data_IF_074049372796
#
_entry.id   IF_074049372796
#
_cell.length_a   1.000
_cell.length_b   1.000
_cell.length_c   1.000
_cell.angle_alpha   90.00
_cell.angle_beta   90.00
_cell.angle_gamma   90.00
#
_symmetry.space_group_name_H-M   'P 1'
#
loop_
_entity.id
_entity.type
_entity.pdbx_description
1 polymer ?
#
# COMPACT_ATOMS: atom_id res chain seq x y z
N UNK A 1 -40.25 -19.94 15.86
CA UNK A 1 -38.80 -19.65 16.53
C UNK A 1 -38.15 -18.76 15.57
N UNK A 2 -38.08 -17.64 16.74
CA UNK A 2 -37.84 -16.18 16.35
C UNK A 2 -36.14 -15.95 16.68
N UNK A 3 -35.75 -16.33 15.79
CA UNK A 3 -34.03 -16.17 15.89
C UNK A 3 -33.65 -14.86 16.45
N UNK A 4 -33.48 -14.63 17.88
CA UNK A 4 -32.57 -13.70 18.51
C UNK A 4 -31.49 -13.14 17.75
N UNK A 5 -31.80 -11.77 16.70
CA UNK A 5 -30.26 -11.86 16.44
C UNK A 5 -29.22 -11.36 18.03
N UNK A 6 -27.82 -11.79 17.27
CA UNK A 6 -26.97 -11.87 18.28
C UNK A 6 -26.67 -10.38 18.91
N UNK A 7 -25.64 -10.71 20.15
CA UNK A 7 -25.94 -9.15 20.62
C UNK A 7 -24.59 -8.22 20.05
N UNK A 8 -23.91 -9.22 19.21
CA UNK A 8 -23.11 -8.36 18.24
C UNK A 8 -23.57 -7.87 17.30
N UNK A 9 -24.81 -7.49 16.74
CA UNK A 9 -25.56 -7.10 16.18
C UNK A 9 -26.07 -5.49 16.77
N UNK A 10 -26.34 -5.79 17.61
CA UNK A 10 -26.72 -4.91 18.64
C UNK A 10 -25.70 -3.42 18.67
N UNK A 11 -24.61 -3.98 18.89
CA UNK A 11 -23.32 -3.23 19.49
C UNK A 11 -22.49 -2.68 17.81
N UNK A 12 -23.13 -2.91 16.97
CA UNK A 12 -22.90 -1.84 15.83
C UNK A 12 -23.05 -0.73 15.57
N UNK A 13 -24.33 -0.24 16.47
CA UNK A 13 -24.89 1.14 16.27
C UNK A 13 -24.10 1.92 17.63
N UNK A 14 -23.44 1.62 18.28
CA UNK A 14 -23.24 1.89 19.60
C UNK A 14 -21.19 2.54 19.06
N UNK A 15 -20.72 1.75 18.50
CA UNK A 15 -18.89 1.92 18.28
C UNK A 15 -19.17 3.17 17.28
N UNK A 16 -18.26 4.14 17.35
CA UNK A 16 -18.28 5.53 16.51
C UNK A 16 -17.51 5.02 15.40
N UNK A 17 -17.91 5.30 14.07
CA UNK A 17 -17.65 4.76 12.67
C UNK A 17 -16.26 5.76 12.86
N UNK A 18 -15.25 4.34 12.77
CA UNK A 18 -13.81 5.13 12.80
C UNK A 18 -13.43 4.74 11.43
N UNK A 19 -14.20 5.62 10.47
CA UNK A 19 -13.40 5.78 9.15
C UNK A 19 -12.25 6.93 9.41
N UNK A 20 -11.29 6.51 9.55
CA UNK A 20 -9.89 6.86 9.41
C UNK A 20 -9.63 7.01 10.34
N UNK A 21 -9.86 6.33 11.45
CA UNK A 21 -8.59 5.97 12.75
C UNK A 21 -7.44 4.75 11.96
N UNK A 22 -5.97 5.54 12.93
CA UNK A 22 -5.45 4.48 12.04
C UNK A 22 -5.37 3.07 12.77
N UNK A 23 -5.12 1.64 12.45
CA UNK A 23 -4.63 0.45 12.97
C UNK A 23 -4.38 0.34 13.84
N UNK A 24 -4.14 -0.42 14.85
CA UNK A 24 -3.62 -0.41 16.15
C UNK A 24 -2.84 -2.24 16.05
N UNK A 25 -1.93 -2.16 17.08
CA UNK A 25 -1.74 -4.01 17.23
C UNK A 25 -2.30 -4.69 17.45
N UNK A 26 -3.01 -4.64 19.05
CA UNK A 26 -4.32 -4.81 19.51
C UNK A 26 -5.59 -5.35 18.08
N UNK A 27 -5.78 -4.55 17.36
CA UNK A 27 -6.72 -4.79 15.90
C UNK A 27 -5.86 -5.63 14.98
N UNK A 28 -4.77 -5.40 14.63
CA UNK A 28 -4.12 -6.21 13.88
C UNK A 28 -4.43 -8.20 14.44
N UNK A 29 -4.23 -8.42 15.70
CA UNK A 29 -4.25 -9.62 16.60
C UNK A 29 -5.44 -10.25 16.17
N UNK A 30 -6.48 -8.90 16.64
CA UNK A 30 -8.02 -9.27 16.66
C UNK A 30 -8.50 -9.94 15.16
N UNK A 31 -7.82 -9.17 14.14
CA UNK A 31 -8.11 -9.50 12.67
C UNK A 31 -7.36 -11.00 12.22
N UNK A 32 -6.20 -11.54 13.07
CA UNK A 32 -5.17 -12.83 12.53
C UNK A 32 -6.01 -13.92 13.38
N UNK A 33 -6.42 -13.28 14.73
CA UNK A 33 -7.65 -14.11 15.16
C UNK A 33 -9.15 -14.60 14.33
N UNK A 34 -9.67 -13.46 14.23
CA UNK A 34 -11.27 -13.72 13.10
C UNK A 34 -10.74 -14.11 11.80
N UNK A 35 -9.66 -14.02 11.49
CA UNK A 35 -9.21 -14.37 9.97
C UNK A 35 -9.11 -15.85 10.05
N UNK A 36 -7.93 -16.41 11.23
CA UNK A 36 -8.29 -18.12 11.14
C UNK A 36 -9.39 -18.88 11.77
N UNK A 37 -10.37 -17.96 12.45
CA UNK A 37 -11.62 -18.55 12.61
C UNK A 37 -12.68 -18.34 11.07
N UNK A 38 -12.65 -17.36 10.20
CA UNK A 38 -14.07 -17.17 9.89
C UNK A 38 -12.95 -17.18 8.43
N UNK A 39 -11.93 -17.60 8.10
CA UNK A 39 -11.27 -17.09 6.66
C UNK A 39 -11.54 -15.91 6.19
N UNK A 40 -11.67 -15.84 4.68
CA UNK A 40 -11.66 -14.47 4.36
C UNK A 40 -13.19 -14.55 4.01
N UNK A 41 -14.01 -14.33 4.46
CA UNK A 41 -15.19 -14.22 4.87
C UNK A 41 -15.61 -13.20 5.45
N UNK A 42 -14.84 -11.95 5.22
CA UNK A 42 -14.95 -10.72 5.49
C UNK A 42 -16.08 -10.03 6.38
N UNK A 43 -17.40 -10.27 5.85
CA UNK A 43 -18.81 -9.97 6.33
C UNK A 43 -18.59 -10.38 7.93
N UNK A 44 -18.21 -11.61 8.04
CA UNK A 44 -18.31 -12.30 9.11
C UNK A 44 -16.88 -11.69 10.35
N UNK A 45 -16.31 -11.74 9.79
CA UNK A 45 -14.67 -11.00 10.48
C UNK A 45 -15.59 -9.65 11.32
N UNK A 46 -16.17 -8.96 9.94
CA UNK A 46 -16.71 -7.74 10.48
C UNK A 46 -17.82 -7.66 11.65
N UNK A 47 -18.84 -8.60 12.05
CA UNK A 47 -19.78 -8.97 12.59
C UNK A 47 -19.27 -9.12 13.85
N UNK A 48 -17.94 -9.62 14.44
CA UNK A 48 -17.08 -9.57 15.57
C UNK A 48 -15.73 -8.75 15.54
N UNK A 49 -15.71 -8.03 14.75
CA UNK A 49 -14.70 -6.86 14.48
C UNK A 49 -15.11 -5.37 15.30
N UNK A 50 -14.62 -5.06 16.25
CA UNK A 50 -15.33 -3.94 16.54
C UNK A 50 -15.15 -2.37 15.87
N UNK A 51 -15.70 -1.48 15.80
CA UNK A 51 -15.61 -0.53 15.00
C UNK A 51 -14.96 -0.70 13.35
N UNK A 52 -15.09 -1.85 12.92
CA UNK A 52 -14.26 -1.77 11.20
C UNK A 52 -15.39 -2.91 10.86
N UNK A 53 -15.19 -2.64 9.25
CA UNK A 53 -15.89 -2.76 8.38
C UNK A 53 -15.44 -4.12 7.32
N UNK A 54 -15.97 -4.79 6.93
CA UNK A 54 -15.37 -6.34 6.33
C UNK A 54 -14.61 -5.94 5.28
N UNK A 55 -14.81 -4.74 4.18
CA UNK A 55 -13.86 -3.84 3.79
C UNK A 55 -12.69 -3.55 4.08
N UNK A 56 -12.46 -2.47 4.84
CA UNK A 56 -11.74 -2.33 5.86
C UNK A 56 -10.41 -3.71 6.29
N UNK A 57 -11.05 -4.73 6.85
CA UNK A 57 -10.46 -6.11 7.41
C UNK A 57 -9.63 -6.05 6.28
N UNK A 58 -10.29 -6.65 5.15
CA UNK A 58 -9.76 -7.48 4.12
C UNK A 58 -8.89 -6.29 3.47
N UNK A 59 -9.21 -5.17 3.08
CA UNK A 59 -7.58 -4.45 2.81
C UNK A 59 -6.66 -4.42 3.61
N UNK A 60 -6.53 -4.72 5.29
CA UNK A 60 -6.02 -4.62 6.14
C UNK A 60 -5.37 -6.05 6.07
N UNK A 61 -5.48 -7.21 5.95
CA UNK A 61 -4.95 -8.45 5.83
C UNK A 61 -4.19 -8.40 4.35
N UNK A 62 -5.02 -7.86 3.06
CA UNK A 62 -4.30 -8.31 2.28
C UNK A 62 -2.67 -7.35 2.21
N UNK A 63 -2.14 -6.74 2.63
CA UNK A 63 -1.44 -5.13 2.73
C UNK A 63 -0.53 -5.59 3.78
N UNK A 64 -0.84 -5.88 4.84
CA UNK A 64 0.20 -5.59 5.63
C UNK A 64 -0.22 -6.53 7.20
N UNK A 65 -1.10 -7.26 7.36
CA UNK A 65 -1.47 -8.08 8.66
C UNK A 65 -1.39 -9.71 8.11
N UNK A 66 -1.55 -10.39 6.66
CA UNK A 66 -1.66 -11.40 6.27
C UNK A 66 0.06 -11.86 6.69
N UNK A 67 0.38 -13.19 7.54
CA UNK A 67 1.58 -13.82 7.85
C UNK A 67 2.38 -14.24 6.43
N UNK A 68 2.17 -14.44 5.18
CA UNK A 68 2.63 -14.48 3.97
C UNK A 68 3.28 -13.16 3.33
N UNK A 69 2.57 -12.13 3.90
CA UNK A 69 3.47 -10.92 3.10
C UNK A 69 4.95 -10.64 3.88
N UNK A 70 5.88 -10.76 2.84
CA UNK A 70 7.58 -10.87 3.44
C UNK A 70 7.87 -9.04 3.20
N UNK A 71 8.15 -8.86 4.57
CA UNK A 71 9.11 -7.42 4.92
C UNK A 71 10.40 -7.94 5.23
N UNK A 72 11.17 -8.19 4.03
CA UNK A 72 12.67 -8.54 4.03
C UNK A 72 12.44 -8.11 2.45
N UNK A 73 14.35 -7.58 2.89
CA UNK A 73 14.70 -7.02 1.73
C UNK A 73 14.55 -7.77 -0.03
N UNK A 74 14.22 -6.76 -0.69
CA UNK A 74 14.22 -7.59 -2.45
C UNK A 74 15.65 -8.43 -2.81
N UNK A 75 15.35 -9.59 -3.02
CA UNK A 75 16.54 -10.66 -3.91
C UNK A 75 16.80 -9.80 -5.06
N UNK A 76 17.73 -10.20 -5.74
CA UNK A 76 18.25 -10.07 -7.04
C UNK A 76 17.21 -10.48 -7.99
N UNK A 77 17.29 -11.83 -7.66
CA UNK A 77 15.87 -12.87 -8.36
C UNK A 77 14.07 -12.18 -8.45
N UNK A 78 14.41 -11.37 -7.26
CA UNK A 78 12.91 -10.91 -6.97
C UNK A 78 12.65 -9.73 -8.24
N UNK A 79 13.65 -9.03 -8.16
CA UNK A 79 13.95 -7.89 -8.99
C UNK A 79 13.90 -7.86 -10.66
N UNK A 80 14.41 -9.13 -11.00
CA UNK A 80 14.66 -9.80 -12.46
C UNK A 80 13.16 -10.09 -12.51
N UNK A 81 12.36 -11.37 -11.67
CA UNK A 81 11.38 -10.93 -12.47
C UNK A 81 10.13 -10.32 -12.38
N UNK A 82 10.16 -8.74 -11.60
CA UNK A 82 9.51 -7.64 -11.42
C UNK A 82 9.50 -7.23 -12.87
N UNK A 83 10.94 -7.11 -13.33
CA UNK A 83 11.19 -6.26 -14.27
C UNK A 83 10.90 -6.85 -15.87
N UNK A 84 10.61 -8.25 -15.87
CA UNK A 84 10.28 -8.97 -16.73
C UNK A 84 8.43 -9.05 -16.44
N UNK A 85 7.94 -9.29 -15.57
CA UNK A 85 6.88 -8.84 -15.48
C UNK A 85 6.14 -7.41 -15.98
N UNK A 86 6.77 -6.53 -15.46
CA UNK A 86 6.41 -5.20 -15.90
C UNK A 86 6.39 -4.72 -17.66
N UNK A 87 7.72 -5.45 -18.30
CA UNK A 87 7.93 -5.68 -19.77
C UNK A 87 6.47 -6.28 -19.93
N UNK A 88 6.12 -7.47 -19.77
CA UNK A 88 4.71 -8.53 -20.18
C UNK A 88 3.50 -7.65 -19.74
N UNK A 89 3.41 -6.93 -19.05
CA UNK A 89 2.10 -6.88 -18.17
C UNK A 89 1.89 -5.10 -18.01
N UNK A 90 2.75 -4.27 -17.65
CA UNK A 90 2.88 -3.20 -17.99
C UNK A 90 2.42 -2.60 -16.15
N UNK A 91 1.99 -2.03 -15.70
CA UNK A 91 1.48 -1.41 -14.20
C UNK A 91 0.46 -2.19 -13.55
N UNK A 92 0.35 -3.48 -14.27
CA UNK A 92 -1.00 -3.90 -13.35
C UNK A 92 -0.82 -4.78 -12.82
N UNK A 93 -0.60 -4.10 -11.50
CA UNK A 93 0.48 -4.71 -10.01
C UNK A 93 -0.04 -5.58 -8.92
N UNK A 94 -1.36 -5.78 -9.56
CA UNK A 94 -2.24 -7.14 -8.28
C UNK A 94 -2.00 -7.81 -9.31
N UNK A 95 -1.96 -7.98 -10.82
CA UNK A 95 -1.71 -9.48 -11.22
C UNK A 95 0.34 -9.88 -11.77
N UNK A 96 0.76 -8.70 -11.41
CA UNK A 96 2.21 -9.04 -10.92
C UNK A 96 2.37 -9.72 -9.56
N UNK A 97 1.76 -8.71 -8.34
CA UNK A 97 2.16 -9.65 -7.37
C UNK A 97 1.68 -10.89 -6.94
N UNK A 98 0.52 -11.52 -7.89
CA UNK A 98 0.23 -12.86 -8.28
C UNK A 98 1.41 -13.67 -8.39
N UNK A 99 2.47 -13.42 -9.35
CA UNK A 99 3.32 -13.65 -9.67
C UNK A 99 4.68 -13.94 -8.94
N UNK A 100 4.71 -12.80 -8.03
CA UNK A 100 6.05 -12.67 -6.69
C UNK A 100 5.44 -13.15 -5.52
N UNK A 101 5.97 -14.56 -4.90
CA UNK A 101 4.96 -14.46 -4.29
C UNK A 101 5.33 -13.82 -2.64
N UNK A 102 4.59 -13.46 -1.59
CA UNK A 102 5.01 -12.94 -0.84
C UNK A 102 5.13 -11.47 -0.70
N UNK A 103 5.43 -10.85 -1.88
CA UNK A 103 5.33 -9.76 -2.38
C UNK A 103 3.91 -9.22 -2.57
N UNK A 104 3.14 -7.87 -1.86
CA UNK A 104 2.23 -7.16 -2.43
C UNK A 104 2.14 -6.00 -3.90
N UNK A 105 1.32 -5.82 -4.28
CA UNK A 105 1.12 -4.87 -5.26
C UNK A 105 1.59 -3.59 -5.13
N UNK A 106 1.52 -3.00 -3.57
CA UNK A 106 1.92 -1.82 -3.11
C UNK A 106 3.56 -2.18 -3.25
N UNK A 107 4.13 -3.08 -2.64
CA UNK A 107 5.36 -3.11 -2.62
C UNK A 107 5.99 -3.13 -3.67
N UNK A 108 5.61 -4.45 -4.80
CA UNK A 108 5.88 -4.25 -6.33
C UNK A 108 5.82 -2.70 -6.99
N UNK A 109 5.19 -2.07 -7.02
CA UNK A 109 4.81 -0.74 -6.66
C UNK A 109 5.87 -0.07 -6.65
N UNK A 110 6.06 -0.09 -5.11
CA UNK A 110 7.10 0.74 -4.16
C UNK A 110 8.47 0.38 -5.56
N UNK A 111 8.92 -0.67 -4.92
CA UNK A 111 10.40 -1.32 -5.80
C UNK A 111 10.61 -0.79 -7.24
N UNK A 112 9.50 -0.93 -8.29
CA UNK A 112 9.73 -0.37 -9.34
C UNK A 112 9.78 0.99 -9.38
N UNK A 113 9.03 1.77 -9.09
CA UNK A 113 9.19 3.59 -9.07
C UNK A 113 10.42 3.80 -8.34
N UNK A 114 10.97 2.98 -7.37
CA UNK A 114 11.72 3.84 -6.75
C UNK A 114 13.31 2.93 -7.30
N UNK A 115 13.12 1.79 -7.46
CA UNK A 115 14.88 1.17 -7.64
C UNK A 115 14.90 0.26 -9.22
N UNK A 116 13.65 0.40 -9.66
CA UNK A 116 13.85 -0.51 -11.16
C UNK A 116 13.34 0.17 -12.12
N UNK A 117 12.72 1.45 -12.08
CA UNK A 117 12.27 2.01 -13.62
C UNK A 117 13.19 3.17 -13.60
N UNK A 118 13.65 2.14 -15.11
CA UNK A 118 14.94 2.79 -15.94
C UNK A 118 14.54 4.37 -16.20
N UNK A 119 13.52 5.08 -16.12
CA UNK A 119 13.02 6.30 -16.68
C UNK A 119 13.67 6.98 -15.24
N UNK A 120 13.82 6.45 -14.24
CA UNK A 120 14.16 7.49 -13.03
C UNK A 120 15.32 7.45 -13.40
N UNK A 121 16.28 8.79 -12.84
CA UNK A 121 17.49 9.15 -13.01
C UNK A 121 18.05 9.11 -11.22
N UNK A 122 19.06 8.18 -10.95
CA UNK A 122 19.77 7.98 -10.03
C UNK A 122 21.33 8.81 -9.61
N UNK A 123 21.72 9.01 -11.10
CA UNK A 123 22.58 10.19 -11.00
C UNK A 123 22.69 11.29 -10.26
N UNK A 124 23.55 11.59 -9.80
CA UNK A 124 23.93 13.47 -9.07
C UNK A 124 23.29 14.39 -9.31
N UNK A 125 22.71 15.55 -8.89
CA UNK A 125 21.69 16.48 -9.64
C UNK A 125 22.74 17.44 -9.86
N UNK A 126 22.50 17.53 -10.98
CA UNK A 126 22.98 18.80 -11.94
C UNK A 126 22.96 19.96 -11.37
N UNK A 127 23.42 20.91 -11.57
CA UNK A 127 23.49 22.32 -11.33
C UNK A 127 21.76 23.25 -12.49
N UNK A 128 22.14 22.65 -13.53
CA UNK A 128 20.78 22.64 -14.49
C UNK A 128 19.40 22.27 -13.45
N UNK A 129 19.44 21.17 -13.14
CA UNK A 129 18.18 20.50 -12.29
C UNK A 129 17.59 20.88 -10.98
N UNK A 130 18.96 21.46 -9.93
CA UNK A 130 18.96 22.30 -8.91
C UNK A 130 18.30 23.54 -9.02
N UNK A 131 18.59 24.35 -9.83
CA UNK A 131 17.89 25.74 -10.86
C UNK A 131 16.41 25.44 -11.22
N UNK A 132 15.91 24.28 -11.79
CA UNK A 132 14.52 24.26 -12.35
C UNK A 132 13.72 23.75 -11.20
N UNK A 133 14.32 22.90 -9.94
CA UNK A 133 14.02 22.53 -8.74
C UNK A 133 13.37 23.98 -7.79
N UNK A 134 14.17 24.67 -8.01
CA UNK A 134 14.21 25.80 -7.29
C UNK A 134 13.04 26.82 -7.60
N UNK A 135 12.85 26.87 -9.30
CA UNK A 135 12.40 27.57 -9.54
C UNK A 135 10.24 26.65 -9.55
N UNK A 136 10.50 25.77 -9.80
CA UNK A 136 9.52 24.98 -9.72
C UNK A 136 8.63 24.70 -8.27
N UNK A 137 10.06 24.97 -7.18
CA UNK A 137 9.17 25.06 -5.91
C UNK A 137 8.74 26.47 -5.81
N UNK A 138 9.46 27.04 -6.24
CA UNK A 138 8.59 28.87 -6.14
C UNK A 138 7.27 28.90 -6.93
N UNK A 139 7.23 28.32 -8.02
CA UNK A 139 5.69 27.86 -9.14
C UNK A 139 4.64 26.94 -8.21
N UNK A 140 5.70 25.95 -7.89
CA UNK A 140 4.39 25.05 -7.27
C UNK A 140 4.29 24.64 -5.78
N UNK A 141 5.56 25.60 -4.65
CA UNK A 141 5.22 25.32 -3.32
C UNK A 141 6.10 24.23 -3.27
N UNK A 142 5.31 23.38 -2.20
CA UNK A 142 5.28 22.06 -1.46
C UNK A 142 5.10 21.27 -2.20
N UNK A 143 3.86 21.14 -3.20
CA UNK A 143 3.85 20.10 -4.16
C UNK A 143 4.69 19.94 -5.41
N UNK A 144 5.75 18.31 -4.36
CA UNK A 144 6.75 17.71 -4.69
C UNK A 144 6.37 16.73 -6.11
N UNK A 145 5.17 16.46 -6.13
CA UNK A 145 4.38 15.17 -7.33
C UNK A 145 4.27 16.16 -9.04
N UNK A 146 3.99 17.54 -8.88
CA UNK A 146 4.04 18.59 -9.61
C UNK A 146 4.84 18.75 -10.12
N UNK A 147 6.24 19.29 -9.18
CA UNK A 147 7.34 19.32 -9.23
C UNK A 147 7.88 18.33 -10.22
N UNK A 148 7.69 16.90 -9.80
CA UNK A 148 8.61 15.42 -10.14
C UNK A 148 8.04 15.40 -11.56
N UNK A 149 6.98 15.58 -11.96
CA UNK A 149 6.47 15.63 -13.19
C UNK A 149 6.88 16.68 -13.92
N UNK A 150 7.10 17.92 -14.09
CA UNK A 150 7.75 18.81 -14.62
C UNK A 150 9.12 18.56 -14.84
N UNK A 151 9.94 17.93 -13.80
CA UNK A 151 11.09 17.64 -13.89
C UNK A 151 11.62 16.36 -14.94
N UNK A 152 10.17 15.11 -14.94
CA UNK A 152 10.06 14.51 -16.01
C UNK A 152 10.58 13.14 -15.49
N UNK A 153 12.47 13.43 -14.81
CA UNK A 153 13.03 11.61 -14.90
C UNK A 153 13.51 11.93 -13.25
N UNK A 154 12.93 12.83 -12.29
CA UNK A 154 13.32 12.52 -11.01
C UNK A 154 11.75 12.32 -10.02
N UNK A 155 12.14 11.97 -9.01
CA UNK A 155 10.70 11.09 -8.27
C UNK A 155 10.67 12.78 -6.88
N UNK A 156 9.01 12.73 -6.89
CA UNK A 156 8.81 13.53 -6.00
C UNK A 156 9.81 13.39 -4.23
N UNK A 157 9.99 12.21 -4.02
CA UNK A 157 10.96 12.01 -3.14
C UNK A 157 12.29 12.46 -3.53
N UNK A 158 12.85 12.10 -4.25
CA UNK A 158 14.33 12.97 -4.77
C UNK A 158 13.93 14.57 -4.56
N UNK A 159 12.94 15.03 -5.24
CA UNK A 159 12.85 16.16 -5.18
C UNK A 159 12.32 16.86 -3.93
N UNK A 160 12.06 16.26 -2.91
CA UNK A 160 11.70 16.83 -1.58
C UNK A 160 13.06 16.69 -0.69
N UNK A 161 13.42 15.56 -0.94
CA UNK A 161 14.87 15.28 -0.46
C UNK A 161 16.53 16.25 -0.67
N UNK A 162 16.30 16.88 -1.98
CA UNK A 162 16.84 18.06 -2.24
C UNK A 162 16.99 19.48 -1.83
#
# INVERSE_FOLDING_TARGET
HTHAPSLARFMRHELPDLKGAPWTESEDDTLVRLQAKHGNRWAAVADEFPGRTGQQCAQRWRHKVNPSIRKDKWTEDEDVLLHALVEKLGTRWAHIAESIPGRTDQQCMGRWRRHLDPKVKRDAWSTKEDRALAELKHQHGTNWSAIAKSLSNRTAQQCRAR
#
